data_IF_872828076707
#
_entry.id   IF_872828076707
#
_cell.length_a   1.000
_cell.length_b   1.000
_cell.length_c   1.000
_cell.angle_alpha   90.00
_cell.angle_beta   90.00
_cell.angle_gamma   90.00
#
_symmetry.space_group_name_H-M   'P 1'
#
loop_
_entity.id
_entity.type
_entity.pdbx_description
1 polymer ?
#
# COMPACT_ATOMS: atom_id res chain seq x y z
N UNK A 1 -1.85 4.96 13.18
CA UNK A 1 -2.98 4.57 12.68
C UNK A 1 -3.84 3.64 13.45
N UNK A 2 -4.92 3.32 14.04
CA UNK A 2 -5.64 2.84 14.35
C UNK A 2 -5.84 1.21 13.43
N UNK A 3 -5.62 0.39 13.81
CA UNK A 3 -6.35 -0.99 12.50
C UNK A 3 -7.10 -1.04 12.33
N UNK A 4 -7.74 -0.81 11.25
CA UNK A 4 -9.18 -0.96 10.53
C UNK A 4 -9.12 -1.11 9.53
N UNK A 5 -10.47 -1.40 9.17
CA UNK A 5 -10.62 -1.27 7.47
C UNK A 5 -10.73 0.40 7.04
N UNK A 6 -11.13 0.97 7.71
CA UNK A 6 -10.93 2.64 7.22
C UNK A 6 -9.84 2.72 6.90
N UNK A 7 -8.88 2.79 8.41
CA UNK A 7 -7.61 2.91 7.89
C UNK A 7 -6.37 2.73 6.84
N UNK A 8 -7.25 1.43 6.46
CA UNK A 8 -6.57 0.28 5.89
C UNK A 8 -6.58 0.58 4.28
N UNK A 9 -7.67 1.27 4.15
CA UNK A 9 -8.32 1.69 3.05
C UNK A 9 -8.10 3.05 2.50
N UNK A 10 -7.80 4.16 4.09
CA UNK A 10 -7.22 5.23 3.25
C UNK A 10 -5.68 5.34 3.03
N UNK A 11 -4.97 4.60 3.34
CA UNK A 11 -3.56 4.30 3.56
C UNK A 11 -3.41 3.86 1.72
N UNK A 12 -4.66 2.98 1.28
CA UNK A 12 -4.48 2.20 -0.38
C UNK A 12 -4.92 3.67 -1.09
N UNK A 13 -6.11 4.40 -0.67
CA UNK A 13 -6.49 5.50 -1.85
C UNK A 13 -5.35 6.63 -1.48
N UNK A 14 -4.60 6.80 -0.58
CA UNK A 14 -3.39 7.86 -0.54
C UNK A 14 -2.47 7.58 -1.28
N UNK A 15 -2.08 6.55 -1.53
CA UNK A 15 -0.55 6.09 -1.89
C UNK A 15 -1.03 5.59 -3.50
N UNK A 16 -2.47 5.00 -3.69
CA UNK A 16 -2.79 5.03 -5.28
C UNK A 16 -3.00 6.64 -6.13
N UNK A 17 -3.35 7.24 -5.24
CA UNK A 17 -3.62 8.85 -5.85
C UNK A 17 -2.44 9.37 -6.07
N UNK A 18 -1.44 9.06 -5.31
CA UNK A 18 0.27 9.72 -5.66
C UNK A 18 0.89 8.94 -7.17
N UNK A 19 -0.02 7.37 -6.74
CA UNK A 19 0.72 6.70 -7.93
C UNK A 19 -0.10 6.79 -9.63
N UNK A 20 -0.76 7.38 -9.74
CA UNK A 20 -1.99 7.72 -10.75
C UNK A 20 -1.63 8.61 -11.63
N UNK A 21 -0.99 10.09 -10.43
CA UNK A 21 0.10 10.80 -11.73
C UNK A 21 0.93 10.58 -12.76
N UNK A 22 1.77 9.03 -12.20
CA UNK A 22 2.77 8.55 -13.38
C UNK A 22 2.09 7.16 -14.00
N UNK A 23 1.24 6.75 -13.31
CA UNK A 23 0.08 5.51 -13.77
C UNK A 23 -1.26 5.58 -13.91
N UNK A 24 -2.03 6.27 -14.62
CA UNK A 24 -2.85 6.85 -14.77
C UNK A 24 -4.20 5.42 -14.53
N UNK A 25 -3.87 4.53 -14.93
CA UNK A 25 -4.34 2.80 -14.68
C UNK A 25 -4.57 2.00 -13.91
N UNK A 26 -3.74 2.67 -12.83
CA UNK A 26 -3.27 2.18 -11.28
C UNK A 26 -4.40 1.38 -10.68
N UNK A 27 -4.29 0.47 -10.34
CA UNK A 27 -4.94 -0.34 -9.41
C UNK A 27 -4.60 -0.54 -8.31
N UNK A 28 -4.95 -0.82 -7.06
CA UNK A 28 -5.12 -1.64 -5.72
C UNK A 28 -6.18 -2.09 -4.62
N UNK A 29 -5.50 -3.50 -4.25
CA UNK A 29 -5.94 -3.96 -2.86
C UNK A 29 -5.28 -3.71 -1.84
N UNK A 30 -5.72 -4.75 -1.16
CA UNK A 30 -4.65 -5.31 0.30
C UNK A 30 -5.27 -6.49 0.71
N UNK A 31 -4.71 -7.25 1.64
CA UNK A 31 -4.99 -8.45 2.15
C UNK A 31 -4.50 -8.14 3.45
N UNK A 32 -5.23 -8.67 4.57
CA UNK A 32 -4.57 -8.59 5.60
C UNK A 32 -3.50 -10.42 5.91
N UNK A 33 -2.78 -10.83 6.15
CA UNK A 33 -2.24 -11.96 6.37
C UNK A 33 -1.95 -11.73 8.27
N UNK A 34 -3.15 -12.60 8.55
CA UNK A 34 -2.94 -12.90 10.48
C UNK A 34 -1.72 -13.64 11.22
N UNK A 35 -1.47 -14.78 10.25
CA UNK A 35 -0.25 -15.64 10.52
C UNK A 35 1.04 -14.76 11.00
N UNK A 36 0.75 -13.73 9.59
CA UNK A 36 2.44 -12.79 9.92
C UNK A 36 2.21 -11.75 10.55
N UNK A 37 1.11 -11.09 11.11
CA UNK A 37 0.55 -10.22 11.95
C UNK A 37 1.21 -8.76 10.67
N UNK A 38 0.93 -9.03 9.46
CA UNK A 38 1.09 -7.57 8.64
C UNK A 38 -0.26 -7.78 7.78
N UNK A 39 0.27 -6.39 6.85
CA UNK A 39 -0.68 -6.04 5.32
C UNK A 39 -0.04 -6.53 4.64
N UNK A 40 -0.84 -6.76 3.21
CA UNK A 40 -0.01 -6.54 1.82
C UNK A 40 -0.30 -5.76 0.93
N UNK A 41 -0.53 -4.46 0.46
CA UNK A 41 -0.47 -4.05 -0.58
C UNK A 41 0.12 -4.32 -1.74
N UNK A 42 -1.35 -4.69 -2.66
CA UNK A 42 -0.79 -5.31 -4.06
C UNK A 42 -1.12 -4.22 -5.25
N UNK A 43 -0.48 -3.41 -6.11
CA UNK A 43 -0.83 -2.42 -7.36
C UNK A 43 -0.35 -2.83 -8.62
N UNK A 44 -1.34 -2.51 -9.55
CA UNK A 44 -1.15 -2.90 -11.00
C UNK A 44 -1.18 -1.77 -11.16
N UNK A 45 -0.38 -1.85 -12.84
CA UNK A 45 -0.43 -0.79 -13.33
C UNK A 45 -0.98 -1.39 -15.13
N UNK A 46 -1.04 -2.36 -15.64
CA UNK A 46 -1.44 -3.16 -16.71
C UNK A 46 -2.49 -4.11 -16.20
N UNK A 47 -3.52 -4.32 -14.98
CA UNK A 47 -4.39 -5.01 -14.75
C UNK A 47 -3.54 -6.57 -14.66
N UNK A 48 -2.23 -6.94 -14.89
CA UNK A 48 -1.84 -8.19 -15.19
C UNK A 48 -1.05 -8.63 -14.10
N UNK A 49 -0.26 -7.79 -13.99
CA UNK A 49 1.42 -7.89 -13.36
C UNK A 49 1.19 -7.29 -12.09
N UNK A 50 1.42 -7.72 -10.33
CA UNK A 50 1.11 -7.24 -9.37
C UNK A 50 2.42 -6.88 -8.76
N UNK A 51 2.44 -6.29 -8.33
CA UNK A 51 3.69 -5.64 -7.56
C UNK A 51 3.38 -5.38 -5.93
N UNK A 52 3.92 -5.69 -5.02
CA UNK A 52 3.44 -6.12 -3.63
C UNK A 52 4.20 -5.60 -2.54
N UNK A 53 3.45 -4.93 -1.86
CA UNK A 53 4.45 -4.15 -0.31
C UNK A 53 3.83 -4.76 0.66
N UNK A 54 4.42 -5.26 1.81
CA UNK A 54 4.13 -6.60 3.20
C UNK A 54 4.66 -5.14 4.10
N UNK A 55 3.90 -5.02 4.98
CA UNK A 55 4.47 -4.13 6.07
C UNK A 55 3.67 -5.04 7.41
N UNK A 56 4.59 -4.82 8.62
CA UNK A 56 4.07 -5.21 9.93
C UNK A 56 2.82 -4.35 10.17
N UNK A 57 1.73 -5.12 10.59
CA UNK A 57 0.81 -4.44 11.17
C UNK A 57 1.43 -3.51 12.31
N UNK A 58 2.54 -3.68 12.67
CA UNK A 58 3.20 -2.20 14.32
C UNK A 58 3.75 -1.46 13.91
N UNK A 59 4.01 -1.38 12.46
CA UNK A 59 4.41 -0.27 11.67
C UNK A 59 3.18 0.63 11.20
N UNK A 60 2.13 0.34 10.86
CA UNK A 60 1.03 0.73 10.58
C UNK A 60 0.44 1.46 11.86
N UNK A 61 0.03 0.79 12.99
CA UNK A 61 -0.08 1.48 14.03
C UNK A 61 0.96 2.47 14.91
N UNK A 62 2.07 2.50 14.70
CA UNK A 62 2.98 3.29 14.86
C UNK A 62 3.55 4.65 14.17
N UNK A 63 2.78 4.61 13.21
CA UNK A 63 2.77 5.97 12.36
C UNK A 63 1.64 6.48 11.86
N UNK A 64 2.56 8.04 11.41
CA UNK A 64 1.25 8.81 10.59
C UNK A 64 0.94 8.01 9.13
N UNK A 65 -0.33 8.88 8.64
CA UNK A 65 -0.60 8.06 7.31
C UNK A 65 0.51 8.53 6.03
N UNK A 66 1.08 9.80 6.46
CA UNK A 66 2.30 10.20 5.34
C UNK A 66 3.16 8.97 5.31
N UNK A 67 3.81 9.07 6.45
CA UNK A 67 5.19 8.32 6.70
C UNK A 67 4.42 7.11 6.18
N UNK A 68 3.93 6.40 6.30
CA UNK A 68 3.04 4.92 5.81
C UNK A 68 3.11 5.17 4.08
N UNK A 69 2.36 5.58 3.81
CA UNK A 69 2.60 5.89 2.23
C UNK A 69 3.57 6.36 1.71
N UNK A 70 4.88 7.03 2.19
CA UNK A 70 6.15 7.39 1.78
C UNK A 70 6.38 5.70 1.66
N UNK A 71 6.72 5.08 2.56
CA UNK A 71 7.62 3.97 2.47
C UNK A 71 6.76 2.89 1.43
N UNK A 72 5.65 3.05 1.51
CA UNK A 72 4.75 2.20 0.44
C UNK A 72 5.58 2.66 -1.21
N UNK A 73 5.50 3.86 -1.18
CA UNK A 73 5.48 4.52 -2.29
C UNK A 73 6.97 3.90 -2.45
N UNK A 74 8.32 4.06 -2.04
CA UNK A 74 9.37 4.28 -1.90
C UNK A 74 9.60 1.97 -2.49
N UNK A 75 8.74 1.31 -1.70
CA UNK A 75 9.28 -0.20 -2.29
C UNK A 75 8.55 -0.62 -3.45
N UNK A 76 7.24 0.54 -3.97
CA UNK A 76 6.92 0.05 -5.05
C UNK A 76 7.26 0.56 -6.46
N UNK A 77 8.09 1.87 -6.54
CA UNK A 77 8.61 2.58 -7.16
C UNK A 77 9.97 2.09 -7.87
N UNK A 78 10.62 0.97 -6.59
CA UNK A 78 11.73 0.03 -6.80
C UNK A 78 11.38 -0.65 -8.14
N UNK A 79 10.28 -1.24 -8.08
CA UNK A 79 9.70 -2.56 -8.97
C UNK A 79 8.63 -2.01 -9.97
N UNK A 80 8.24 -0.66 -10.10
CA UNK A 80 7.47 0.39 -11.40
C UNK A 80 8.75 0.92 -12.11
N UNK A 81 10.26 0.53 -11.94
CA UNK A 81 10.73 1.34 -12.15
C UNK A 81 11.72 1.42 -13.27
#
# INVERSE_FOLDING_TARGET
>A
MILDNKSFNLIRDSTEKRLRTKYPKITSQYVIDAHCSSIIYYYSTDGISLVKCRLPLAFIEALPLDKITSRILADIEKWLA
#
